data_IF_686625214940
#
_entry.id   IF_686625214940
#
_cell.length_a   1.000
_cell.length_b   1.000
_cell.length_c   1.000
_cell.angle_alpha   90.00
_cell.angle_beta   90.00
_cell.angle_gamma   90.00
#
_symmetry.space_group_name_H-M   'P 1'
#
loop_
_entity.id
_entity.type
_entity.pdbx_description
1 polymer ?
#
# COMPACT_ATOMS: atom_id res chain seq x y z
N UNK A 1 -11.51 -4.64 0.78
CA UNK A 1 -10.48 -5.01 1.80
C UNK A 1 -9.78 -6.07 1.40
N UNK A 2 -8.83 -5.73 1.45
CA UNK A 2 -7.30 -7.13 0.94
C UNK A 2 -7.56 -8.31 2.55
N UNK A 3 -8.12 -9.09 2.25
CA UNK A 3 -7.99 -9.91 3.38
C UNK A 3 -6.81 -10.96 3.22
N UNK A 4 -5.61 -10.88 3.88
CA UNK A 4 -4.43 -11.61 4.02
C UNK A 4 -4.81 -12.25 5.24
N UNK A 5 -4.99 -13.56 5.26
CA UNK A 5 -4.49 -14.43 6.17
C UNK A 5 -3.24 -14.75 6.70
N UNK A 6 -3.05 -13.41 7.32
CA UNK A 6 -1.91 -14.02 8.35
C UNK A 6 -2.52 -14.65 9.79
N UNK A 7 -1.87 -16.00 10.20
CA UNK A 7 -2.43 -16.52 11.26
C UNK A 7 -2.01 -15.19 12.70
N UNK A 8 -2.48 -14.96 14.20
CA UNK A 8 -2.73 -14.25 14.63
C UNK A 8 -0.90 -14.96 15.77
N UNK A 9 -0.31 -14.29 16.18
CA UNK A 9 0.28 -14.17 17.12
C UNK A 9 1.92 -13.69 17.00
N UNK A 10 2.29 -12.83 16.95
CA UNK A 10 3.51 -11.76 17.62
C UNK A 10 3.16 -9.96 16.94
N UNK A 11 2.49 -9.25 17.62
CA UNK A 11 2.81 -8.04 17.10
C UNK A 11 3.36 -7.02 18.67
N UNK A 12 4.60 -6.99 18.41
CA UNK A 12 5.16 -6.40 19.64
C UNK A 12 5.18 -4.63 19.03
N UNK A 13 4.65 -3.77 19.19
CA UNK A 13 4.94 -2.33 19.19
C UNK A 13 6.43 -2.13 19.56
N UNK A 14 7.24 -1.58 18.99
CA UNK A 14 8.20 -0.90 19.54
C UNK A 14 8.19 -0.18 20.35
N UNK A 15 8.77 0.24 21.39
CA UNK A 15 8.25 1.35 22.55
C UNK A 15 9.00 2.54 22.07
N UNK A 16 8.04 4.15 22.37
CA UNK A 16 8.39 5.54 21.94
C UNK A 16 10.03 5.79 22.73
N UNK A 17 10.50 6.60 22.04
CA UNK A 17 11.99 6.81 22.75
C UNK A 17 12.01 8.06 24.38
N UNK A 18 13.18 7.51 24.58
CA UNK A 18 13.38 8.29 26.20
C UNK A 18 13.32 9.78 25.94
N UNK A 19 12.69 10.24 26.61
CA UNK A 19 12.77 11.97 26.70
C UNK A 19 14.57 12.45 26.99
N UNK A 20 15.01 13.62 26.43
CA UNK A 20 16.43 14.41 26.18
C UNK A 20 16.57 14.62 28.15
N UNK A 21 18.33 14.21 27.73
CA UNK A 21 18.85 14.62 29.23
C UNK A 21 18.49 16.37 30.00
N UNK A 22 18.07 16.73 31.01
CA UNK A 22 18.45 18.00 31.56
C UNK A 22 18.87 18.99 31.12
N UNK A 23 19.39 19.83 30.66
CA UNK A 23 20.37 21.10 30.59
C UNK A 23 21.28 21.32 31.50
N UNK A 24 22.44 21.97 31.91
CA UNK A 24 23.44 22.33 32.52
C UNK A 24 22.92 23.28 33.25
N UNK A 25 23.49 23.50 33.97
CA UNK A 25 22.90 24.69 35.26
C UNK A 25 23.70 26.08 34.71
N UNK A 26 22.61 27.61 35.19
CA UNK A 26 23.47 28.93 34.78
C UNK A 26 24.29 28.92 35.55
N UNK A 27 25.19 29.86 34.87
CA UNK A 27 26.49 30.65 35.33
C UNK A 27 25.95 31.27 36.96
N UNK A 28 26.81 31.53 37.88
CA UNK A 28 26.49 32.26 39.09
C UNK A 28 27.14 33.84 38.60
N UNK A 29 25.77 34.74 39.27
CA UNK A 29 26.29 36.18 38.92
C UNK A 29 27.31 36.50 39.56
N UNK A 30 27.66 37.78 39.27
CA UNK A 30 28.77 38.65 39.50
C UNK A 30 28.42 39.27 40.95
N UNK A 31 29.64 39.29 41.64
CA UNK A 31 29.77 39.59 43.20
C UNK A 31 29.83 41.55 42.51
N UNK A 32 28.51 41.99 43.59
CA UNK A 32 28.12 42.97 43.36
C UNK A 32 29.47 44.49 44.06
N UNK A 33 29.81 45.02 43.62
CA UNK A 33 30.83 46.30 44.16
C UNK A 33 29.82 47.23 45.07
N UNK A 34 30.21 47.40 46.13
CA UNK A 34 29.58 48.25 47.50
C UNK A 34 27.82 49.48 47.19
N UNK A 35 26.91 48.32 47.32
CA UNK A 35 25.99 48.98 47.97
C UNK A 35 24.73 48.60 47.29
N UNK A 36 24.43 47.63 46.26
CA UNK A 36 23.49 46.95 45.86
C UNK A 36 23.94 45.55 45.30
N UNK A 37 22.02 44.92 45.59
CA UNK A 37 22.57 43.55 45.33
C UNK A 37 22.41 43.16 43.87
N UNK A 38 23.47 42.32 43.36
CA UNK A 38 24.27 41.86 42.35
C UNK A 38 22.37 41.75 41.54
N UNK A 39 22.90 41.35 39.98
CA UNK A 39 21.87 41.33 39.33
C UNK A 39 21.27 39.81 38.95
N UNK A 40 20.22 39.60 39.18
CA UNK A 40 19.95 38.10 38.94
C UNK A 40 20.77 37.39 37.50
N UNK A 41 21.51 35.96 37.72
CA UNK A 41 22.08 35.35 36.72
C UNK A 41 21.22 35.34 35.54
N UNK A 42 21.62 35.38 34.75
CA UNK A 42 21.27 34.91 33.20
C UNK A 42 20.25 33.23 33.03
N UNK A 43 19.00 33.73 32.47
CA UNK A 43 18.71 32.14 32.09
C UNK A 43 19.40 31.43 31.29
N UNK A 44 19.88 29.88 31.79
CA UNK A 44 20.88 29.01 30.79
C UNK A 44 19.81 28.87 29.47
N UNK A 45 21.14 28.24 28.53
CA UNK A 45 20.95 28.36 27.46
C UNK A 45 19.30 27.28 27.29
N UNK A 46 18.53 26.80 25.95
CA UNK A 46 17.67 26.22 25.67
C UNK A 46 18.56 24.74 25.37
N UNK A 47 18.21 23.72 25.94
CA UNK A 47 18.96 22.15 25.99
C UNK A 47 18.75 21.71 24.82
N UNK A 48 20.27 21.15 23.77
CA UNK A 48 19.81 20.68 22.18
C UNK A 48 18.22 19.55 22.16
N UNK A 49 17.93 19.77 21.03
CA UNK A 49 17.17 18.91 20.58
C UNK A 49 17.85 17.70 20.37
N UNK A 50 16.67 16.87 20.91
CA UNK A 50 17.14 15.00 21.24
C UNK A 50 17.08 14.17 19.63
N UNK A 51 17.80 13.48 19.26
CA UNK A 51 18.49 12.65 18.80
C UNK A 51 17.49 11.83 17.80
N UNK A 52 17.26 11.70 16.10
CA UNK A 52 16.43 11.29 16.14
C UNK A 52 16.64 9.72 16.36
N UNK A 53 15.16 9.79 16.47
CA UNK A 53 14.54 7.90 16.48
C UNK A 53 14.96 6.91 15.38
N UNK A 54 15.63 5.96 15.90
CA UNK A 54 15.96 4.72 14.76
C UNK A 54 14.88 4.60 13.80
N UNK A 55 15.42 3.91 12.54
CA UNK A 55 14.10 3.36 11.76
C UNK A 55 13.60 2.18 12.30
N UNK A 56 12.15 1.89 12.33
CA UNK A 56 11.67 0.76 12.58
C UNK A 56 12.27 -0.26 11.73
N UNK A 57 11.90 -1.59 12.18
CA UNK A 57 11.87 -2.78 11.79
C UNK A 57 11.37 -2.99 10.07
N UNK A 58 11.69 -3.53 8.98
CA UNK A 58 11.32 -3.68 7.68
C UNK A 58 10.27 -4.66 7.90
N UNK A 59 9.46 -4.25 7.24
CA UNK A 59 7.42 -4.74 7.43
C UNK A 59 7.72 -6.58 6.85
N UNK A 60 6.52 -7.39 7.14
CA UNK A 60 7.11 -8.59 6.92
C UNK A 60 6.59 -9.43 5.93
N UNK A 61 6.40 -8.25 4.46
CA UNK A 61 6.90 -8.58 3.20
C UNK A 61 8.16 -8.25 3.14
N UNK A 62 8.50 -9.65 2.28
CA UNK A 62 10.01 -9.23 1.37
C UNK A 62 9.21 -8.10 -0.08
N UNK A 63 10.38 -7.34 0.15
CA UNK A 63 10.38 -6.16 -1.03
C UNK A 63 10.53 -6.75 -2.41
N UNK A 64 10.49 -8.25 -2.54
CA UNK A 64 10.28 -8.91 -4.34
C UNK A 64 9.21 -10.17 -3.54
N UNK A 65 8.51 -10.80 -4.19
CA UNK A 65 8.07 -12.04 -4.14
C UNK A 65 8.67 -13.41 -4.05
N UNK A 66 9.09 -14.10 -3.39
CA UNK A 66 9.70 -15.13 -3.94
C UNK A 66 9.47 -15.96 -4.58
N UNK A 67 10.32 -16.39 -5.53
CA UNK A 67 9.74 -17.07 -6.72
C UNK A 67 9.55 -18.60 -6.85
N UNK A 68 8.09 -18.41 -7.45
CA UNK A 68 7.16 -19.83 -7.52
C UNK A 68 6.06 -19.14 -6.35
N UNK A 69 6.17 -18.15 -5.32
CA UNK A 69 4.85 -17.93 -4.46
C UNK A 69 3.81 -17.04 -5.38
N UNK A 70 2.66 -17.76 -5.01
CA UNK A 70 1.63 -16.78 -5.74
C UNK A 70 0.68 -16.39 -4.85
N UNK A 71 0.80 -14.66 -4.80
CA UNK A 71 -0.44 -14.05 -3.87
C UNK A 71 -2.00 -14.30 -4.58
N UNK A 72 -2.93 -13.90 -4.16
CA UNK A 72 -3.95 -14.11 -4.55
C UNK A 72 -5.01 -12.49 -3.85
N UNK A 73 -6.22 -12.43 -4.30
CA UNK A 73 -6.99 -10.93 -4.31
C UNK A 73 -8.15 -11.29 -4.91
N UNK A 74 -9.00 -10.18 -4.00
CA UNK A 74 -10.22 -9.98 -4.92
C UNK A 74 -10.08 -8.71 -5.47
N UNK A 75 -10.89 -7.86 -6.31
CA UNK A 75 -10.74 -6.73 -7.15
C UNK A 75 -12.69 -6.46 -6.99
N UNK A 76 -12.61 -4.98 -7.10
CA UNK A 76 -13.81 -4.50 -7.53
C UNK A 76 -13.71 -3.11 -8.04
N UNK A 77 -14.51 -3.06 -8.70
CA UNK A 77 -14.57 -1.41 -9.75
C UNK A 77 -15.96 -1.11 -9.82
N UNK A 78 -16.42 -0.03 -9.19
CA UNK A 78 -17.78 0.20 -9.23
C UNK A 78 -17.78 1.87 -9.87
N UNK A 79 -19.00 2.02 -10.02
CA UNK A 79 -19.36 4.25 -9.78
C UNK A 79 -20.22 4.33 -10.59
N UNK A 80 -20.57 5.48 -11.15
CA UNK A 80 -21.81 5.71 -11.69
C UNK A 80 -21.50 6.78 -12.62
N UNK A 81 -22.01 6.30 -13.76
CA UNK A 81 -21.97 7.13 -15.57
C UNK A 81 -23.21 7.94 -15.70
N UNK A 82 -23.01 9.02 -15.94
CA UNK A 82 -24.23 9.90 -16.64
C UNK A 82 -24.62 9.49 -17.87
N UNK A 83 -23.99 8.38 -19.20
CA UNK A 83 -24.38 8.36 -20.11
C UNK A 83 -23.20 6.93 -20.64
N UNK A 84 -23.42 6.06 -21.17
CA UNK A 84 -22.74 5.23 -22.05
C UNK A 84 -21.35 5.49 -22.41
N UNK A 85 -19.90 5.42 -22.26
CA UNK A 85 -18.81 5.48 -22.47
C UNK A 85 -18.42 5.92 -21.31
N UNK A 86 -18.69 6.43 -20.41
CA UNK A 86 -18.74 6.65 -18.48
C UNK A 86 -17.20 5.21 -18.48
N UNK A 87 -15.87 5.67 -18.10
CA UNK A 87 -15.16 5.27 -18.09
C UNK A 87 -14.37 4.96 -16.37
N UNK A 88 -14.65 3.80 -15.53
CA UNK A 88 -13.82 4.00 -14.27
C UNK A 88 -12.28 3.47 -14.30
N UNK A 89 -11.57 3.74 -13.82
CA UNK A 89 -10.01 2.85 -13.54
C UNK A 89 -10.00 2.86 -12.79
N UNK A 90 -9.30 1.78 -11.79
CA UNK A 90 -8.87 0.94 -10.67
C UNK A 90 -7.27 0.26 -10.39
N UNK A 91 -6.80 0.59 -9.85
CA UNK A 91 -5.36 0.30 -9.49
C UNK A 91 -5.36 -0.91 -8.31
N UNK A 92 -4.83 -2.35 -9.00
CA UNK A 92 -4.61 -3.43 -8.15
C UNK A 92 -3.09 -3.47 -7.85
N UNK A 93 -2.60 -2.96 -6.89
CA UNK A 93 -1.62 -2.41 -6.39
C UNK A 93 -0.88 -4.05 -5.20
N UNK A 94 0.22 -4.43 -5.48
CA UNK A 94 1.47 -5.11 -4.38
C UNK A 94 2.52 -4.52 -4.11
N UNK A 95 2.57 -5.07 -2.64
CA UNK A 95 3.51 -4.44 -1.53
C UNK A 95 4.92 -4.94 -1.85
N UNK A 96 4.79 -5.51 -3.11
CA UNK A 96 6.33 -6.15 -3.77
C UNK A 96 6.15 -5.83 -4.91
N UNK A 97 7.54 -5.59 -5.40
CA UNK A 97 7.82 -5.61 -6.88
C UNK A 97 7.84 -7.14 -7.50
N UNK A 98 7.55 -7.43 -8.43
CA UNK A 98 6.96 -8.55 -9.61
C UNK A 98 7.79 -7.89 -10.99
N UNK A 99 9.21 -7.64 -11.30
CA UNK A 99 9.09 -7.45 -12.10
C UNK A 99 9.40 -9.01 -13.87
N UNK A 100 8.75 -8.37 -14.58
CA UNK A 100 9.12 -9.66 -15.51
C UNK A 100 7.41 -10.50 -15.25
N UNK A 101 6.41 -10.01 -15.08
CA UNK A 101 5.20 -10.31 -15.24
C UNK A 101 4.25 -10.26 -16.43
N UNK A 102 3.58 -10.83 -17.24
CA UNK A 102 2.78 -11.32 -17.99
C UNK A 102 1.47 -11.30 -17.17
N UNK A 103 0.76 -10.18 -17.69
CA UNK A 103 -0.49 -9.84 -17.07
C UNK A 103 -1.80 -9.92 -18.01
N UNK A 104 -2.87 -11.14 -17.78
CA UNK A 104 -3.61 -11.44 -18.44
C UNK A 104 -5.31 -11.00 -17.51
N UNK A 105 -6.24 -10.82 -18.73
CA UNK A 105 -6.89 -10.36 -17.96
C UNK A 105 -8.24 -11.82 -18.25
N UNK A 106 -8.94 -12.08 -18.27
CA UNK A 106 -9.89 -13.28 -18.24
C UNK A 106 -11.29 -12.84 -17.97
N UNK A 107 -11.74 -12.64 -19.25
CA UNK A 107 -12.98 -12.13 -19.37
C UNK A 107 -14.10 -13.60 -18.79
N UNK A 108 -15.13 -13.30 -17.96
CA UNK A 108 -16.24 -14.07 -17.84
C UNK A 108 -16.36 -15.45 -19.06
N UNK A 109 -16.50 -16.55 -19.09
CA UNK A 109 -16.75 -17.74 -19.82
C UNK A 109 -15.75 -17.69 -20.66
N UNK A 110 -14.74 -16.88 -20.33
CA UNK A 110 -13.51 -17.27 -21.64
C UNK A 110 -12.35 -18.03 -20.43
N UNK A 111 -11.09 -18.63 -21.05
CA UNK A 111 -9.94 -19.26 -20.56
C UNK A 111 -8.67 -18.94 -20.97
N UNK A 112 -7.44 -19.25 -20.43
CA UNK A 112 -6.19 -18.59 -20.93
C UNK A 112 -5.60 -20.06 -20.56
N UNK A 113 -4.60 -20.49 -20.69
CA UNK A 113 -3.55 -21.40 -20.93
C UNK A 113 -2.23 -20.87 -19.42
N UNK A 114 -1.93 -19.55 -19.69
CA UNK A 114 -1.07 -19.15 -18.58
C UNK A 114 -2.21 -19.06 -17.33
N UNK A 115 -3.26 -18.92 -17.46
CA UNK A 115 -4.16 -18.36 -16.34
C UNK A 115 -4.97 -19.79 -15.96
N UNK A 116 -4.67 -21.21 -15.25
CA UNK A 116 -5.14 -22.33 -15.28
C UNK A 116 -6.65 -22.40 -14.25
N UNK A 117 -6.24 -21.21 -13.58
CA UNK A 117 -7.62 -20.99 -12.43
C UNK A 117 -9.22 -20.27 -12.28
N UNK A 118 -9.75 -19.93 -12.05
CA UNK A 118 -11.03 -19.83 -12.19
C UNK A 118 -11.52 -18.21 -10.85
N UNK A 119 -12.13 -17.48 -10.86
CA UNK A 119 -12.59 -16.88 -10.09
C UNK A 119 -12.87 -16.92 -8.84
N UNK A 120 -13.14 -18.15 -8.43
CA UNK A 120 -13.15 -18.99 -7.26
C UNK A 120 -11.94 -19.76 -6.85
N UNK A 121 -10.55 -19.80 -7.48
CA UNK A 121 -9.81 -19.86 -7.09
C UNK A 121 -9.13 -20.01 -8.22
N UNK A 122 -8.38 -18.79 -7.78
CA UNK A 122 -7.85 -17.84 -8.60
C UNK A 122 -6.25 -18.72 -8.98
N UNK A 123 -5.76 -19.23 -9.85
CA UNK A 123 -4.36 -19.53 -10.01
C UNK A 123 -3.62 -18.67 -11.13
N UNK A 124 -2.20 -18.86 -11.02
CA UNK A 124 -1.35 -17.88 -12.50
C UNK A 124 -0.32 -19.05 -12.35
N UNK A 125 0.31 -19.21 -14.03
CA UNK A 125 1.86 -20.02 -13.81
C UNK A 125 2.95 -18.71 -13.63
N UNK A 126 4.13 -19.50 -13.44
CA UNK A 126 5.08 -18.37 -12.71
C UNK A 126 5.52 -17.58 -13.98
N UNK A 127 5.36 -16.05 -13.28
CA UNK A 127 5.64 -15.05 -14.12
C UNK A 127 4.13 -14.59 -14.89
N UNK A 128 3.18 -14.68 -14.13
CA UNK A 128 1.97 -14.01 -14.78
C UNK A 128 1.02 -13.55 -13.45
N UNK A 129 0.59 -12.21 -13.78
CA UNK A 129 -0.71 -12.15 -12.95
C UNK A 129 -1.97 -12.05 -13.97
N UNK A 130 -2.91 -12.86 -13.69
CA UNK A 130 -4.36 -13.67 -13.98
C UNK A 130 -5.24 -12.68 -13.02
N UNK A 131 -6.22 -12.23 -13.78
CA UNK A 131 -7.08 -11.70 -13.60
C UNK A 131 -8.64 -12.28 -13.81
N UNK A 132 -9.35 -12.82 -12.89
CA UNK A 132 -10.26 -13.87 -13.59
C UNK A 132 -11.56 -12.46 -13.20
N UNK A 133 -12.36 -12.36 -14.25
CA UNK A 133 -13.81 -11.65 -14.09
C UNK A 133 -14.87 -12.81 -14.02
N UNK A 134 -15.80 -12.54 -12.73
CA UNK A 134 -16.80 -13.03 -12.07
C UNK A 134 -17.73 -13.01 -13.04
N UNK A 135 -18.38 -11.50 -12.53
CA UNK A 135 -19.27 -10.94 -13.06
C UNK A 135 -19.17 -9.03 -13.29
N UNK A 136 -20.06 -8.48 -14.35
CA UNK A 136 -20.11 -7.20 -14.14
C UNK A 136 -21.39 -6.67 -14.46
N UNK A 137 -21.99 -5.48 -14.72
CA UNK A 137 -23.19 -5.06 -13.92
C UNK A 137 -23.05 -3.83 -15.10
N UNK A 138 -24.03 -3.72 -16.06
CA UNK A 138 -24.07 -2.49 -16.85
C UNK A 138 -22.67 -2.12 -17.75
N UNK A 139 -22.07 -2.83 -17.92
CA UNK A 139 -20.43 -2.82 -17.94
C UNK A 139 -20.38 -3.26 -19.84
N UNK A 140 -19.56 -2.49 -20.62
CA UNK A 140 -19.08 -2.70 -21.61
C UNK A 140 -18.60 -3.86 -22.35
N UNK A 141 -18.50 -4.37 -23.53
CA UNK A 141 -17.38 -5.14 -23.51
C UNK A 141 -15.98 -4.85 -23.76
N UNK A 142 -15.59 -3.36 -23.80
CA UNK A 142 -14.65 -2.66 -23.33
C UNK A 142 -14.37 -2.77 -22.33
N UNK A 143 -13.61 -3.63 -21.18
CA UNK A 143 -13.17 -3.72 -20.08
C UNK A 143 -11.81 -4.50 -20.20
N UNK A 144 -11.18 -4.02 -19.23
CA UNK A 144 -9.66 -5.24 -19.16
C UNK A 144 -8.99 -4.49 -18.19
N UNK A 145 -7.58 -4.45 -18.49
CA UNK A 145 -6.49 -3.72 -18.36
C UNK A 145 -6.16 -2.85 -18.90
N UNK A 146 -5.50 -1.30 -18.66
CA UNK A 146 -5.19 -0.11 -19.26
C UNK A 146 -3.67 0.01 -19.42
N UNK A 147 -2.94 0.04 -17.89
CA UNK A 147 -1.75 -0.11 -17.35
C UNK A 147 -1.22 -1.23 -16.83
N UNK A 148 0.13 -1.29 -17.03
CA UNK A 148 1.20 -2.11 -16.26
C UNK A 148 2.48 -2.28 -15.92
N UNK A 149 2.00 -2.78 -14.36
CA UNK A 149 3.54 -1.41 -13.24
C UNK A 149 3.99 -3.00 -12.72
N UNK A 150 5.32 -2.71 -12.57
CA UNK A 150 6.00 -3.79 -11.69
C UNK A 150 6.07 -4.23 -10.23
N UNK A 151 4.62 -3.37 -9.75
CA UNK A 151 3.99 -3.52 -8.90
C UNK A 151 2.28 -3.47 -8.73
N UNK A 152 1.77 -3.65 -10.02
CA UNK A 152 0.41 -3.57 -10.21
C UNK A 152 0.17 -3.63 -11.57
N UNK A 153 -1.65 -3.95 -11.39
CA UNK A 153 -2.32 -3.48 -12.89
C UNK A 153 -3.11 -2.36 -12.79
N UNK A 154 -3.38 -1.40 -13.41
CA UNK A 154 -4.44 -1.15 -13.54
C UNK A 154 -5.67 -1.45 -14.48
N UNK A 155 -6.91 -1.83 -14.31
CA UNK A 155 -8.07 -2.18 -14.61
C UNK A 155 -8.56 -0.72 -15.41
N UNK A 156 -9.70 -1.32 -16.48
CA UNK A 156 -10.33 -0.61 -16.55
C UNK A 156 -11.90 -0.70 -17.07
N UNK A 157 -13.12 -0.23 -16.93
CA UNK A 157 -14.45 -0.81 -17.21
C UNK A 157 -14.97 0.51 -18.34
N UNK A 158 -15.90 0.97 -19.37
CA UNK A 158 -16.34 1.48 -19.66
C UNK A 158 -18.19 1.06 -19.09
N UNK A 159 -18.67 1.75 -19.05
CA UNK A 159 -20.27 2.21 -18.79
C UNK A 159 -21.13 1.92 -20.44
N UNK A 160 -21.88 1.01 -20.03
CA UNK A 160 -22.95 0.33 -20.92
C UNK A 160 -24.30 1.32 -21.21
N UNK A 161 -24.44 2.14 -20.69
CA UNK A 161 -25.51 3.45 -20.26
C UNK A 161 -25.06 4.19 -18.95
N UNK A 162 -26.31 5.00 -19.10
CA UNK A 162 -26.12 5.55 -17.56
C UNK A 162 -26.83 4.74 -16.26
N UNK A 163 -26.32 5.50 -14.84
CA UNK A 163 -26.11 4.76 -13.58
C UNK A 163 -24.90 3.85 -13.10
N UNK A 164 -25.52 3.14 -12.31
CA UNK A 164 -24.37 1.95 -11.50
C UNK A 164 -23.82 1.03 -12.53
N UNK A 165 -22.55 1.21 -12.78
CA UNK A 165 -21.93 0.07 -13.44
C UNK A 165 -20.46 -0.03 -13.11
N UNK A 166 -19.85 -1.20 -13.16
CA UNK A 166 -19.08 -2.08 -12.74
C UNK A 166 -18.63 -3.53 -13.07
N UNK A 167 -17.25 -3.95 -12.52
CA UNK A 167 -16.91 -5.12 -12.33
C UNK A 167 -16.43 -5.78 -11.47
N UNK A 168 -16.37 -7.05 -10.96
CA UNK A 168 -15.66 -7.44 -10.13
C UNK A 168 -15.08 -9.21 -10.00
N UNK A 169 -14.60 -9.44 -9.39
CA UNK A 169 -13.92 -10.71 -9.29
C UNK A 169 -12.12 -11.15 -8.28
N UNK A 170 -11.19 -11.72 -9.24
CA UNK A 170 -10.61 -12.28 -8.01
C UNK A 170 -9.41 -11.99 -9.35
N UNK A 171 -7.93 -12.16 -8.65
CA UNK A 171 -6.81 -12.08 -8.82
C UNK A 171 -5.78 -12.97 -8.76
N UNK A 172 -4.38 -13.91 -9.30
CA UNK A 172 -3.13 -14.54 -8.68
C UNK A 172 -2.29 -13.77 -9.40
N UNK A 173 -1.52 -13.52 -8.84
CA UNK A 173 0.13 -13.60 -9.50
C UNK A 173 1.13 -14.16 -8.82
N UNK A 174 1.91 -14.61 -9.54
CA UNK A 174 2.81 -15.72 -9.32
C UNK A 174 3.98 -15.35 -9.97
N UNK A 175 5.19 -15.27 -8.61
CA UNK A 175 6.33 -14.92 -9.37
C UNK A 175 7.49 -15.61 -10.36
N UNK A 176 8.23 -14.99 -10.90
CA UNK A 176 8.89 -16.27 -11.88
C UNK A 176 9.73 -17.14 -11.53
#
# INVERSE_FOLDING_TARGET
LLSIDFKPGQLVSGAPGGAGPQGPQGLKGNTGTNGTDGAPGLQGPKGDQGAQGTQGPTGPFPSTLPSGKTVVGVFDVEGNAAASGGVLTSQLSYVFRAPDQTEVYIKSGTTDPNCPGTHTDPTANAGFTCIYEQASIAASSNRGINFRSTSGVSLYVFSAGSGFFGMYGTWAATAP
#
